data_IF_209717187342
#
_entry.id   IF_209717187342
#
_cell.length_a   1.000
_cell.length_b   1.000
_cell.length_c   1.000
_cell.angle_alpha   90.00
_cell.angle_beta   90.00
_cell.angle_gamma   90.00
#
_symmetry.space_group_name_H-M   'P 1'
#
loop_
_entity.id
_entity.type
_entity.pdbx_description
1 polymer ?
#
# COMPACT_ATOMS: atom_id res chain seq x y z
N UNK A 1 -12.97 -4.51 38.02
CA UNK A 1 -11.81 -4.12 36.57
C UNK A 1 -12.70 -3.16 35.83
N UNK A 2 -12.09 -2.50 34.87
CA UNK A 2 -12.32 -1.68 34.07
C UNK A 2 -11.71 -1.98 32.60
N UNK A 3 -12.67 -1.89 31.90
CA UNK A 3 -12.41 -2.51 30.31
C UNK A 3 -12.91 -1.50 29.39
N UNK A 4 -11.75 -0.99 28.62
CA UNK A 4 -12.08 0.35 27.24
C UNK A 4 -12.95 -0.35 26.25
N UNK A 5 -13.75 0.69 25.84
CA UNK A 5 -14.53 -0.07 24.73
C UNK A 5 -14.15 1.32 23.25
N UNK A 6 -13.31 0.67 22.39
CA UNK A 6 -12.19 0.96 21.51
C UNK A 6 -12.85 1.15 20.10
N UNK A 7 -12.89 2.54 18.96
CA UNK A 7 -12.98 2.00 17.80
C UNK A 7 -11.83 2.27 17.12
N UNK A 8 -12.21 2.09 15.49
CA UNK A 8 -10.86 1.83 14.71
C UNK A 8 -11.21 2.82 13.71
N UNK A 9 -10.74 3.30 12.56
CA UNK A 9 -10.65 4.05 11.54
C UNK A 9 -9.35 4.53 11.04
N UNK A 10 -10.05 4.76 9.44
CA UNK A 10 -8.77 5.06 8.34
C UNK A 10 -8.60 6.61 8.88
N UNK A 11 -7.25 7.19 9.15
CA UNK A 11 -6.91 8.60 9.14
C UNK A 11 -6.38 9.07 7.99
N UNK A 12 -6.13 9.82 7.30
CA UNK A 12 -6.40 10.29 6.03
C UNK A 12 -4.87 11.45 6.62
N UNK A 13 -3.66 11.03 5.61
CA UNK A 13 -2.35 11.70 5.80
C UNK A 13 -2.24 12.91 5.34
N UNK A 14 -2.05 12.45 3.85
CA UNK A 14 -2.65 13.54 2.92
C UNK A 14 -3.16 12.91 1.32
N UNK A 15 -2.98 13.66 0.48
CA UNK A 15 -3.44 13.28 -0.87
C UNK A 15 -2.02 12.98 -1.81
N UNK A 16 -2.10 12.22 -2.74
CA UNK A 16 -0.97 12.70 -3.67
C UNK A 16 -2.01 12.67 -4.77
N UNK A 17 -1.36 13.98 -5.58
CA UNK A 17 -2.05 14.43 -6.56
C UNK A 17 -1.33 13.74 -7.75
N UNK A 18 -2.10 12.48 -8.47
CA UNK A 18 -1.16 12.30 -10.25
C UNK A 18 -2.66 12.73 -11.37
N UNK A 19 -1.89 13.23 -12.33
CA UNK A 19 -2.59 13.96 -13.15
C UNK A 19 -2.99 13.04 -14.49
N UNK A 20 -2.61 11.51 -14.04
CA UNK A 20 -2.98 10.50 -15.24
C UNK A 20 -3.94 10.03 -14.46
N UNK A 21 -5.21 9.25 -15.54
CA UNK A 21 -6.29 8.21 -15.02
C UNK A 21 -5.02 6.95 -14.61
N UNK A 22 -5.74 6.51 -13.80
CA UNK A 22 -5.89 4.99 -13.02
C UNK A 22 -6.91 3.85 -13.41
N UNK A 23 -6.72 3.44 -14.50
CA UNK A 23 -8.31 2.72 -14.77
C UNK A 23 -7.92 1.02 -14.98
N UNK A 24 -6.66 0.94 -14.96
CA UNK A 24 -5.87 -0.35 -14.95
C UNK A 24 -5.01 -0.91 -14.33
N UNK A 25 -4.78 -2.57 -13.69
CA UNK A 25 -3.76 -2.19 -12.53
C UNK A 25 -2.77 -2.10 -13.02
N UNK A 26 -2.02 -1.75 -14.42
CA UNK A 26 -0.72 -1.62 -15.28
C UNK A 26 -0.46 0.16 -15.04
N UNK A 27 -1.83 0.90 -14.60
CA UNK A 27 -1.32 2.24 -14.67
C UNK A 27 -0.92 2.67 -13.16
N UNK A 28 -1.07 1.78 -12.06
CA UNK A 28 -0.64 2.00 -11.11
C UNK A 28 0.89 1.72 -10.47
N UNK A 29 1.86 1.29 -11.91
CA UNK A 29 3.29 1.16 -11.86
C UNK A 29 3.68 2.31 -12.19
N UNK A 30 3.17 3.30 -13.07
CA UNK A 30 3.70 4.32 -13.21
C UNK A 30 3.68 5.26 -12.06
N UNK A 31 2.21 5.37 -11.66
CA UNK A 31 1.93 5.96 -10.02
C UNK A 31 3.20 6.17 -9.15
N UNK A 32 3.04 4.27 -8.85
CA UNK A 32 4.41 4.34 -7.64
C UNK A 32 5.91 4.55 -8.02
N UNK A 33 6.34 3.88 -9.52
CA UNK A 33 7.67 5.02 -9.86
C UNK A 33 7.56 6.33 -9.98
N UNK A 34 6.99 7.18 -9.99
CA UNK A 34 6.89 8.61 -9.88
C UNK A 34 7.07 9.24 -8.47
N UNK A 35 6.27 8.19 -7.30
CA UNK A 35 6.09 8.29 -5.85
C UNK A 35 8.17 7.86 -5.33
N UNK A 36 8.45 6.92 -6.24
CA UNK A 36 9.62 6.17 -5.13
C UNK A 36 11.16 6.45 -6.16
N UNK A 37 10.96 7.45 -7.33
CA UNK A 37 12.12 7.48 -7.82
C UNK A 37 12.71 8.01 -6.90
N UNK A 38 12.68 8.77 -6.42
CA UNK A 38 13.87 9.29 -5.82
C UNK A 38 14.20 9.43 -4.86
N UNK A 39 13.46 8.25 -3.85
CA UNK A 39 13.44 7.74 -2.74
C UNK A 39 15.52 7.25 -2.43
N UNK A 40 15.91 7.96 -1.19
CA UNK A 40 17.15 7.55 -0.64
C UNK A 40 17.16 6.45 -0.09
N UNK A 41 16.10 5.75 0.52
CA UNK A 41 15.44 4.85 1.84
C UNK A 41 14.68 3.42 1.26
N UNK A 42 14.75 2.73 1.99
CA UNK A 42 13.63 1.87 0.87
C UNK A 42 12.13 1.68 1.94
N UNK A 43 11.19 1.96 0.69
CA UNK A 43 9.57 1.90 1.17
C UNK A 43 8.82 1.12 0.35
N UNK A 44 7.75 0.54 1.22
CA UNK A 44 6.77 0.13 0.98
C UNK A 44 5.40 0.48 0.83
N UNK A 45 4.87 0.40 -0.17
CA UNK A 45 3.61 1.44 -0.50
C UNK A 45 2.63 0.31 -0.65
N UNK A 46 0.95 0.42 -0.46
CA UNK A 46 0.19 -0.74 -0.83
C UNK A 46 -0.78 0.24 -1.40
N UNK A 47 -1.14 -0.53 -2.66
CA UNK A 47 -2.55 -0.02 -2.71
C UNK A 47 -3.65 -0.76 -2.81
N UNK A 48 -5.03 -0.37 -2.02
CA UNK A 48 -5.96 -1.07 -1.56
C UNK A 48 -7.09 -0.99 -2.83
N UNK A 49 -7.30 -2.02 -3.53
CA UNK A 49 -8.52 -2.23 -4.53
C UNK A 49 -9.47 -2.87 -4.28
N UNK A 50 -10.67 -2.33 -5.12
CA UNK A 50 -12.11 -2.40 -4.47
C UNK A 50 -12.14 -4.15 -5.53
N UNK A 51 -13.39 -4.56 -5.84
CA UNK A 51 -13.85 -5.26 -6.35
C UNK A 51 -14.06 -5.35 -8.57
N UNK A 52 -13.00 -4.09 -8.19
CA UNK A 52 -13.73 -3.47 -9.88
C UNK A 52 -11.82 -3.19 -10.28
N UNK A 53 -10.85 -3.52 -9.42
CA UNK A 53 -9.68 -3.09 -9.47
C UNK A 53 -9.27 -1.76 -9.44
N UNK A 54 -9.86 -0.68 -8.48
CA UNK A 54 -10.01 0.47 -8.76
C UNK A 54 -9.59 1.16 -7.56
N UNK A 55 -8.26 1.71 -7.05
CA UNK A 55 -7.78 1.81 -6.53
C UNK A 55 -8.23 2.98 -5.48
N UNK A 56 -8.44 2.54 -4.22
CA UNK A 56 -9.22 2.99 -2.96
C UNK A 56 -8.79 3.92 -2.62
N UNK A 57 -7.30 3.61 -1.89
CA UNK A 57 -6.34 4.86 -1.71
C UNK A 57 -4.97 3.62 -1.67
N UNK A 58 -4.02 4.85 -1.21
CA UNK A 58 -3.06 3.86 -0.83
C UNK A 58 -2.08 3.95 0.68
N UNK A 59 -1.30 3.08 1.38
CA UNK A 59 -1.05 3.09 2.61
C UNK A 59 0.23 3.35 2.24
N UNK A 60 1.46 3.81 2.99
CA UNK A 60 2.66 3.97 2.87
C UNK A 60 3.20 3.01 4.23
N UNK A 61 4.18 1.96 4.18
CA UNK A 61 4.65 1.47 5.15
C UNK A 61 6.21 2.12 5.26
N UNK A 62 6.49 1.97 6.44
CA UNK A 62 7.55 2.30 6.43
C UNK A 62 8.39 1.26 7.24
N UNK A 63 10.07 1.15 6.06
CA UNK A 63 10.42 0.09 6.28
C UNK A 63 11.71 0.22 6.39
N UNK A 64 12.06 0.25 7.59
CA UNK A 64 13.08 0.78 8.66
C UNK A 64 13.38 -0.24 9.16
N UNK A 65 15.12 -0.11 9.93
CA UNK A 65 15.91 -0.77 10.23
C UNK A 65 16.85 -1.88 9.94
N UNK A 66 17.28 -2.33 10.61
CA UNK A 66 18.62 -3.76 10.41
C UNK A 66 18.18 -5.01 8.81
N UNK A 67 16.64 -4.99 8.90
CA UNK A 67 16.32 -5.83 8.10
C UNK A 67 15.19 -5.55 7.63
N UNK A 68 15.19 -4.62 6.38
CA UNK A 68 14.18 -4.24 5.22
C UNK A 68 13.64 -4.85 4.67
N UNK A 69 13.71 -6.11 4.52
CA UNK A 69 12.78 -7.74 3.75
C UNK A 69 11.95 -7.49 5.06
N UNK A 70 11.59 -6.98 5.89
CA UNK A 70 10.72 -7.56 6.79
C UNK A 70 9.41 -6.38 6.99
N UNK A 71 8.46 -6.58 6.24
CA UNK A 71 6.79 -5.47 6.09
C UNK A 71 6.00 -6.04 6.84
N UNK A 72 5.80 -5.10 7.91
CA UNK A 72 4.93 -5.35 8.71
C UNK A 72 3.38 -5.86 7.88
N UNK A 73 3.45 -7.09 7.71
CA UNK A 73 2.11 -7.77 7.41
C UNK A 73 0.76 -7.21 8.09
N UNK A 74 0.87 -6.67 9.56
CA UNK A 74 0.10 -6.62 10.44
C UNK A 74 -0.85 -5.22 9.76
N UNK A 75 0.10 -4.22 9.52
CA UNK A 75 -0.12 -2.91 9.10
C UNK A 75 -0.77 -3.03 7.73
N UNK A 76 -0.55 -3.55 7.39
CA UNK A 76 -0.88 -4.20 5.45
C UNK A 76 -2.32 -4.55 5.44
N UNK A 77 -2.67 -5.54 6.53
CA UNK A 77 -3.75 -5.75 6.75
C UNK A 77 -4.89 -5.24 7.07
N UNK A 78 -4.46 -4.53 8.31
CA UNK A 78 -5.40 -3.45 8.97
C UNK A 78 -6.17 -2.17 7.71
N UNK A 79 -4.82 -1.79 7.06
CA UNK A 79 -5.16 -0.90 6.04
C UNK A 79 -6.18 -1.13 5.07
N UNK A 80 -6.31 -2.24 4.89
CA UNK A 80 -6.96 -2.81 3.56
C UNK A 80 -8.32 -3.57 4.35
N UNK A 81 -8.66 -3.97 5.67
CA UNK A 81 -9.76 -4.20 6.22
C UNK A 81 -10.72 -3.15 6.29
N UNK A 82 -9.89 -2.09 6.67
CA UNK A 82 -10.29 -0.43 7.16
C UNK A 82 -11.12 -0.30 5.93
N UNK A 83 -10.55 -0.58 4.50
CA UNK A 83 -10.41 0.32 3.35
C UNK A 83 -11.82 -0.47 2.54
N UNK A 84 -11.91 -1.96 3.31
CA UNK A 84 -12.55 -2.98 2.73
C UNK A 84 -12.38 -3.25 1.21
N UNK A 85 -11.17 -3.30 1.06
CA UNK A 85 -10.60 -3.96 0.28
C UNK A 85 -10.41 -5.20 -0.91
N UNK A 86 -10.83 -5.23 -1.68
CA UNK A 86 -10.89 -6.71 -2.14
C UNK A 86 -9.84 -7.65 -2.90
N UNK A 87 -8.55 -6.36 -3.13
CA UNK A 87 -6.88 -6.62 -3.30
C UNK A 87 -6.38 -5.51 -2.77
N UNK A 88 -4.64 -6.17 -2.86
CA UNK A 88 -4.16 -4.97 -2.40
C UNK A 88 -2.53 -5.49 -3.64
N UNK A 89 -2.18 -4.46 -3.67
CA UNK A 89 -0.84 -4.15 -4.42
C UNK A 89 0.01 -3.82 -3.63
N UNK A 90 0.98 -4.73 -3.45
CA UNK A 90 2.29 -4.07 -2.67
C UNK A 90 3.71 -3.73 -3.11
N UNK A 91 3.93 -2.61 -3.53
CA UNK A 91 5.28 -2.51 -3.96
C UNK A 91 6.20 -1.88 -2.94
N UNK A 92 7.53 -2.31 -3.19
CA UNK A 92 8.29 -2.04 -2.59
C UNK A 92 9.64 -1.62 -3.65
N UNK A 93 10.53 -0.48 -3.05
CA UNK A 93 11.07 0.27 -3.40
C UNK A 93 12.60 -0.78 -3.25
N UNK A 94 14.05 -0.08 -4.30
CA UNK A 94 15.28 -0.84 -4.05
C UNK A 94 16.29 0.45 -4.35
N UNK A 95 16.63 1.06 -3.44
CA UNK A 95 17.33 2.58 -3.74
C UNK A 95 19.02 1.73 -4.17
N UNK A 96 19.15 0.71 -3.90
CA UNK A 96 20.62 0.42 -4.08
C UNK A 96 21.15 0.20 -6.05
N UNK A 97 20.17 0.94 -6.81
CA UNK A 97 20.60 1.05 -7.94
C UNK A 97 19.44 0.29 -9.36
N UNK A 98 18.68 -0.30 -8.45
CA UNK A 98 17.30 -0.70 -9.35
C UNK A 98 16.43 0.16 -9.48
N UNK A 99 16.15 0.55 -10.06
CA UNK A 99 15.08 1.61 -10.21
C UNK A 99 13.54 1.03 -10.59
N UNK A 100 13.33 -0.22 -10.66
CA UNK A 100 12.28 -1.07 -10.81
C UNK A 100 11.93 -1.46 -9.60
N UNK A 101 10.52 -0.75 -8.71
CA UNK A 101 9.58 -1.50 -7.58
C UNK A 101 9.59 -3.04 -7.73
N UNK A 102 9.78 -3.68 -6.30
CA UNK A 102 9.17 -4.97 -6.77
C UNK A 102 7.76 -5.03 -6.69
N UNK A 103 7.09 -5.96 -6.91
CA UNK A 103 5.60 -5.92 -6.78
C UNK A 103 5.02 -7.09 -6.45
N UNK A 104 3.87 -7.46 -5.53
CA UNK A 104 3.05 -8.40 -5.42
C UNK A 104 1.81 -7.66 -5.06
N UNK A 105 0.97 -8.87 -5.42
CA UNK A 105 -0.17 -8.73 -5.46
C UNK A 105 -0.95 -9.55 -4.79
N UNK A 106 -1.87 -9.62 -3.55
CA UNK A 106 -2.63 -10.29 -2.95
C UNK A 106 -4.38 -10.03 -3.56
N UNK A 107 -4.92 -11.14 -3.12
CA UNK A 107 -6.81 -11.24 -3.22
C UNK A 107 -6.95 -11.64 -1.88
N UNK A 108 -8.27 -10.42 -1.41
CA UNK A 108 -8.53 -10.63 0.20
C UNK A 108 -9.85 -11.20 -0.55
N UNK A 109 -10.35 -12.47 -0.53
CA UNK A 109 -11.25 -13.31 -0.88
C UNK A 109 -12.46 -13.72 0.43
N UNK A 110 -13.62 -12.88 0.31
CA UNK A 110 -14.37 -13.00 0.59
C UNK A 110 -15.39 -14.37 0.48
N UNK A 111 -15.17 -15.05 1.44
CA UNK A 111 -16.09 -16.47 1.10
C UNK A 111 -17.51 -16.39 1.96
N UNK A 112 -18.18 -16.47 0.63
CA UNK A 112 -19.73 -16.14 0.74
C UNK A 112 -20.00 -17.61 1.57
#
# INVERSE_FOLDING_TARGET
MKIDVVGIRLVKEREIDYDKPIKKPIDTVNFVLEEMQDLDREMCMTLNLDANNCVLNAHIVSVGGLDSSIVDVKSVMKSALLSNACGIIMYHNHPSGNSTPSQEDFQITEKN
#
